data_IF_781067550684
#
_entry.id   IF_781067550684
#
_cell.length_a   1.000
_cell.length_b   1.000
_cell.length_c   1.000
_cell.angle_alpha   90.00
_cell.angle_beta   90.00
_cell.angle_gamma   90.00
#
_symmetry.space_group_name_H-M   'P 1'
#
loop_
_entity.id
_entity.type
_entity.pdbx_description
1 polymer ?
#
# COMPACT_ATOMS: atom_id res chain seq x y z
N UNK A 1 20.86 53.54 31.21
CA UNK A 1 22.16 53.12 30.98
C UNK A 1 22.44 52.31 29.97
N UNK A 2 23.04 52.07 28.89
CA UNK A 2 23.98 51.89 28.27
C UNK A 2 24.92 50.91 28.66
N UNK A 3 25.14 49.24 27.93
CA UNK A 3 26.00 49.60 26.34
C UNK A 3 25.76 48.65 25.95
N UNK A 4 25.50 48.47 24.82
CA UNK A 4 26.13 48.69 23.70
C UNK A 4 26.98 47.47 22.79
N UNK A 5 26.97 46.91 21.99
CA UNK A 5 27.98 46.21 20.87
C UNK A 5 28.47 44.39 20.98
N UNK A 6 28.86 43.95 20.02
CA UNK A 6 28.54 44.09 18.72
C UNK A 6 29.71 43.22 17.60
N UNK A 7 28.76 42.63 16.20
CA UNK A 7 29.90 41.73 16.11
C UNK A 7 28.81 41.40 14.46
N UNK A 8 29.47 41.85 13.39
CA UNK A 8 28.90 42.18 11.89
C UNK A 8 29.46 41.52 11.32
N UNK A 9 29.33 40.98 10.55
CA UNK A 9 29.01 40.88 8.55
C UNK A 9 30.51 40.05 7.86
N UNK A 10 30.53 39.72 6.73
CA UNK A 10 31.32 39.32 5.46
C UNK A 10 30.91 37.82 5.01
N UNK A 11 29.89 37.81 4.25
CA UNK A 11 29.86 37.73 2.55
C UNK A 11 31.02 37.91 1.60
N UNK A 12 31.08 36.61 0.70
CA UNK A 12 31.36 35.99 -0.75
C UNK A 12 31.78 35.15 -1.17
N UNK A 13 31.10 34.56 -1.44
CA UNK A 13 30.73 34.46 -3.52
C UNK A 13 31.89 33.67 -3.97
N UNK A 14 31.40 32.94 -5.34
CA UNK A 14 32.16 32.07 -6.66
C UNK A 14 33.30 31.12 -6.68
N UNK A 15 33.11 30.07 -7.55
CA UNK A 15 32.95 30.32 -9.02
C UNK A 15 32.95 28.71 -9.00
N UNK A 16 32.42 28.89 -10.69
CA UNK A 16 32.28 27.71 -11.08
C UNK A 16 33.92 27.47 -12.43
N UNK A 17 33.97 26.15 -12.66
CA UNK A 17 34.94 25.80 -13.44
C UNK A 17 35.59 24.23 -13.08
N UNK A 18 36.23 23.09 -14.03
CA UNK A 18 36.25 23.21 -15.37
C UNK A 18 36.35 21.37 -15.86
N UNK A 19 35.72 21.35 -16.77
CA UNK A 19 35.95 19.62 -17.27
C UNK A 19 37.95 19.78 -18.33
N UNK A 20 38.28 18.95 -18.17
CA UNK A 20 39.26 18.78 -19.34
C UNK A 20 38.87 16.65 -19.79
N UNK A 21 38.94 16.65 -20.99
CA UNK A 21 39.22 15.62 -21.71
C UNK A 21 40.49 15.16 -21.71
N UNK A 22 40.51 14.28 -22.19
CA UNK A 22 41.74 13.57 -22.93
C UNK A 22 41.24 12.07 -23.14
N UNK A 23 41.51 11.75 -24.87
CA UNK A 23 41.41 11.02 -25.30
C UNK A 23 42.98 10.49 -25.59
N UNK A 24 43.76 8.96 -25.92
CA UNK A 24 44.28 8.40 -26.27
C UNK A 24 44.31 6.84 -26.61
N UNK A 25 44.15 6.82 -27.97
CA UNK A 25 44.90 5.28 -28.28
C UNK A 25 43.63 4.29 -28.45
N UNK A 26 42.96 3.87 -29.36
CA UNK A 26 42.44 2.27 -29.93
C UNK A 26 42.49 1.93 -30.98
N UNK A 27 44.12 1.95 -31.80
CA UNK A 27 44.00 1.11 -32.94
C UNK A 27 44.80 -0.28 -32.34
N UNK A 28 43.91 -1.01 -32.60
CA UNK A 28 44.38 -2.81 -32.98
C UNK A 28 43.13 -4.23 -32.09
N UNK A 29 41.98 -3.55 -32.22
CA UNK A 29 41.02 -4.54 -31.21
C UNK A 29 40.27 -5.41 -32.09
N UNK A 30 40.36 -4.52 -33.40
CA UNK A 30 38.88 -4.92 -34.62
C UNK A 30 38.65 -6.16 -34.99
N UNK A 31 39.42 -6.89 -35.06
CA UNK A 31 39.32 -7.83 -36.24
C UNK A 31 39.10 -9.46 -34.91
N UNK A 32 39.83 -10.00 -33.60
CA UNK A 32 39.47 -10.96 -33.00
C UNK A 32 37.76 -10.90 -32.32
N UNK A 33 37.07 -10.07 -32.72
CA UNK A 33 36.12 -9.90 -32.20
C UNK A 33 34.66 -10.26 -32.65
N UNK A 34 34.78 -10.81 -34.13
CA UNK A 34 34.02 -10.82 -35.25
C UNK A 34 33.59 -12.73 -35.30
N UNK A 35 34.96 -13.64 -34.70
CA UNK A 35 34.79 -15.29 -34.76
C UNK A 35 34.22 -15.60 -33.91
N UNK A 36 34.00 -14.57 -32.51
CA UNK A 36 33.23 -15.22 -31.42
C UNK A 36 31.48 -15.09 -31.00
N UNK A 37 31.20 -13.80 -32.01
CA UNK A 37 29.98 -13.47 -31.99
C UNK A 37 29.16 -14.91 -32.36
N UNK A 38 29.99 -15.60 -33.84
CA UNK A 38 28.81 -16.36 -34.77
C UNK A 38 28.21 -17.16 -33.88
N UNK A 39 29.10 -17.92 -32.90
CA UNK A 39 28.89 -18.96 -32.24
C UNK A 39 27.91 -19.28 -30.95
N UNK A 40 27.89 -17.71 -30.21
CA UNK A 40 26.75 -17.57 -29.33
C UNK A 40 25.28 -17.46 -29.68
N UNK A 41 24.84 -17.02 -31.35
CA UNK A 41 24.01 -17.03 -32.00
C UNK A 41 23.13 -18.33 -32.43
N UNK A 42 23.86 -19.14 -31.99
CA UNK A 42 23.21 -20.23 -33.01
C UNK A 42 22.89 -21.36 -31.77
N UNK A 43 23.75 -21.18 -30.43
CA UNK A 43 23.37 -21.38 -29.15
C UNK A 43 21.94 -20.99 -28.49
N UNK A 44 21.57 -19.69 -28.84
CA UNK A 44 20.08 -18.66 -28.62
C UNK A 44 19.05 -19.23 -29.00
N UNK A 45 19.09 -19.72 -30.01
CA UNK A 45 17.97 -19.96 -31.31
C UNK A 45 17.87 -21.08 -30.82
N UNK A 46 18.67 -22.24 -30.84
CA UNK A 46 18.05 -23.66 -30.43
C UNK A 46 17.66 -23.89 -29.03
N UNK A 47 17.94 -22.64 -28.12
CA UNK A 47 17.05 -22.66 -26.58
C UNK A 47 15.81 -21.91 -26.87
N UNK A 48 15.83 -20.81 -27.66
CA UNK A 48 14.01 -20.39 -27.99
C UNK A 48 12.84 -21.37 -28.57
N UNK A 49 13.32 -22.80 -29.40
CA UNK A 49 12.49 -23.64 -29.81
C UNK A 49 11.90 -24.54 -28.67
N UNK A 50 12.79 -24.51 -27.82
CA UNK A 50 12.42 -25.33 -26.82
C UNK A 50 11.72 -24.95 -25.73
N UNK A 51 11.69 -23.44 -25.42
CA UNK A 51 10.71 -22.74 -24.77
C UNK A 51 9.46 -22.36 -25.48
N UNK A 52 9.32 -22.65 -26.72
CA UNK A 52 8.36 -22.71 -27.41
C UNK A 52 6.91 -23.30 -27.22
N UNK A 53 7.81 -24.80 -27.25
CA UNK A 53 6.51 -25.76 -27.07
C UNK A 53 6.56 -26.06 -25.60
N UNK A 54 7.23 -25.49 -24.37
CA UNK A 54 6.58 -25.59 -23.03
C UNK A 54 6.00 -24.44 -23.14
N UNK A 55 5.95 -23.95 -23.31
CA UNK A 55 4.74 -22.56 -23.25
C UNK A 55 3.71 -23.10 -23.82
N UNK A 56 3.18 -23.33 -24.96
CA UNK A 56 2.50 -24.21 -25.58
C UNK A 56 1.39 -25.40 -24.49
N UNK A 57 2.44 -25.81 -24.11
CA UNK A 57 1.85 -27.01 -23.43
C UNK A 57 1.43 -26.67 -21.48
N UNK A 58 1.93 -25.65 -21.49
CA UNK A 58 1.91 -24.87 -20.20
C UNK A 58 0.64 -24.10 -20.33
N UNK A 59 -0.09 -23.55 -21.29
CA UNK A 59 -1.41 -22.15 -21.83
C UNK A 59 -1.87 -23.68 -21.91
N UNK A 60 -2.46 -24.99 -22.58
CA UNK A 60 -3.10 -25.90 -22.56
C UNK A 60 -3.50 -26.20 -21.17
N UNK A 61 -2.84 -26.44 -20.96
CA UNK A 61 -3.33 -26.99 -19.18
C UNK A 61 -3.96 -26.29 -18.36
N UNK A 62 -3.12 -25.10 -18.96
CA UNK A 62 -3.72 -24.04 -17.86
C UNK A 62 -5.25 -23.07 -18.50
N UNK A 63 -5.18 -23.84 -19.36
CA UNK A 63 -7.18 -23.18 -20.39
C UNK A 63 -7.94 -24.54 -19.89
N UNK A 64 -7.14 -25.95 -20.24
CA UNK A 64 -8.36 -26.99 -19.46
C UNK A 64 -8.68 -26.98 -17.79
N UNK A 65 -7.78 -26.10 -16.94
CA UNK A 65 -8.36 -26.19 -15.36
C UNK A 65 -9.31 -25.38 -15.33
N UNK A 66 -9.19 -24.28 -16.10
CA UNK A 66 -10.55 -22.83 -16.20
C UNK A 66 -11.79 -23.85 -16.71
N UNK A 67 -11.79 -24.80 -17.54
CA UNK A 67 -13.51 -25.19 -18.20
C UNK A 67 -13.65 -26.43 -17.58
N UNK A 68 -12.98 -27.11 -16.18
CA UNK A 68 -13.59 -28.01 -15.62
C UNK A 68 -14.28 -28.15 -14.02
N UNK A 69 -14.70 -26.49 -14.45
CA UNK A 69 -15.76 -26.18 -13.05
C UNK A 69 -16.97 -26.71 -13.13
N UNK A 70 -17.62 -27.57 -12.82
CA UNK A 70 -19.13 -27.75 -12.78
C UNK A 70 -19.49 -26.18 -13.13
N UNK A 71 -20.42 -25.79 -13.64
CA UNK A 71 -21.22 -24.57 -13.95
C UNK A 71 -21.99 -24.09 -12.31
N UNK A 72 -22.46 -25.10 -11.74
CA UNK A 72 -22.55 -25.04 -10.99
C UNK A 72 -22.37 -24.68 -9.60
N UNK A 73 -20.62 -25.08 -9.68
CA UNK A 73 -19.63 -24.91 -8.30
C UNK A 73 -19.17 -23.42 -8.49
N UNK A 74 -19.12 -22.82 -9.70
CA UNK A 74 -18.98 -21.87 -10.04
C UNK A 74 -19.74 -20.44 -9.46
N UNK A 75 -21.05 -20.90 -9.27
CA UNK A 75 -22.05 -19.85 -9.18
C UNK A 75 -22.11 -20.03 -7.52
N UNK A 76 -22.15 -21.36 -6.93
CA UNK A 76 -22.19 -21.49 -5.61
C UNK A 76 -21.01 -20.68 -4.69
N UNK A 77 -19.70 -20.72 -5.36
CA UNK A 77 -18.30 -19.97 -5.28
C UNK A 77 -18.54 -18.48 -4.94
N UNK A 78 -19.58 -18.21 -5.92
CA UNK A 78 -19.79 -16.33 -6.14
C UNK A 78 -20.62 -16.28 -5.12
N UNK A 79 -21.49 -16.69 -5.09
CA UNK A 79 -22.62 -16.54 -3.70
C UNK A 79 -21.88 -16.31 -2.55
N UNK A 80 -21.10 -17.27 -2.15
CA UNK A 80 -20.55 -17.73 -0.93
C UNK A 80 -19.51 -16.64 -0.79
N UNK A 81 -18.44 -15.83 -1.67
CA UNK A 81 -17.64 -15.03 -1.59
C UNK A 81 -18.43 -13.84 -1.51
N UNK A 82 -19.61 -13.26 -2.24
CA UNK A 82 -20.18 -12.45 -1.64
C UNK A 82 -21.01 -12.06 -0.45
N UNK A 83 -21.69 -13.05 0.13
CA UNK A 83 -21.93 -13.52 1.04
C UNK A 83 -20.92 -13.22 2.28
N UNK A 84 -19.72 -13.36 2.20
CA UNK A 84 -18.43 -13.59 2.93
C UNK A 84 -18.04 -11.71 2.95
N UNK A 85 -17.93 -10.91 1.78
CA UNK A 85 -17.64 -9.81 2.23
C UNK A 85 -19.06 -8.85 2.81
N UNK A 86 -19.90 -9.25 2.17
CA UNK A 86 -21.39 -8.28 2.89
C UNK A 86 -21.10 -9.07 4.27
N UNK A 87 -20.75 -9.75 5.16
CA UNK A 87 -20.61 -9.93 6.49
C UNK A 87 -19.57 -9.56 6.49
N UNK A 88 -18.69 -9.81 6.43
CA UNK A 88 -17.34 -8.47 6.73
C UNK A 88 -17.79 -6.93 6.86
N UNK A 89 -18.36 -6.59 6.09
CA UNK A 89 -19.32 -4.89 6.02
C UNK A 89 -19.82 -4.91 7.38
N UNK A 90 -20.72 -5.85 7.58
CA UNK A 90 -21.90 -5.83 8.46
C UNK A 90 -21.17 -6.03 9.79
N UNK A 91 -20.19 -6.81 9.78
CA UNK A 91 -19.50 -7.02 11.46
C UNK A 91 -18.62 -5.36 11.28
N UNK A 92 -17.81 -4.60 10.57
CA UNK A 92 -17.29 -3.98 10.48
C UNK A 92 -18.33 -2.46 11.19
N UNK A 93 -19.39 -2.64 10.50
CA UNK A 93 -20.24 -1.66 10.76
C UNK A 93 -20.68 -1.54 12.17
N UNK A 94 -21.01 -2.79 12.88
CA UNK A 94 -21.62 -2.73 13.77
C UNK A 94 -19.99 -2.60 14.93
N UNK A 95 -19.00 -3.31 14.62
CA UNK A 95 -17.94 -3.07 15.69
C UNK A 95 -17.93 -1.51 15.31
N UNK A 96 -18.09 -0.34 15.05
CA UNK A 96 -18.41 1.09 14.72
C UNK A 96 -18.86 1.79 15.80
N UNK A 97 -20.81 0.70 15.44
CA UNK A 97 -21.56 1.48 16.34
C UNK A 97 -21.61 1.26 17.53
N UNK A 98 -20.84 -0.10 18.25
CA UNK A 98 -20.70 -0.59 19.29
C UNK A 98 -19.67 0.07 20.20
N UNK A 99 -19.10 0.66 19.61
CA UNK A 99 -17.98 1.36 20.01
C UNK A 99 -18.04 2.57 21.16
N UNK A 100 -17.33 2.40 22.26
CA UNK A 100 -17.36 3.71 22.90
C UNK A 100 -16.88 4.97 22.48
N UNK A 101 -17.13 6.16 21.95
CA UNK A 101 -16.03 6.77 21.46
C UNK A 101 -17.09 8.59 22.18
N UNK A 102 -15.61 9.54 21.80
CA UNK A 102 -15.62 11.06 22.41
C UNK A 102 -17.27 11.54 22.36
N UNK A 103 -16.94 12.39 22.81
CA UNK A 103 -18.92 13.37 23.03
C UNK A 103 -18.42 14.46 22.09
N UNK A 104 -19.62 15.02 21.07
CA UNK A 104 -19.44 15.64 20.52
C UNK A 104 -19.08 17.07 20.60
N UNK A 105 -19.05 17.46 22.14
CA UNK A 105 -17.91 18.66 22.34
C UNK A 105 -16.74 18.40 22.02
N UNK A 106 -16.01 17.29 22.92
CA UNK A 106 -14.83 16.76 22.42
C UNK A 106 -14.22 16.51 20.96
N UNK A 107 -15.12 15.93 20.13
CA UNK A 107 -14.86 15.79 19.00
C UNK A 107 -14.80 17.17 17.90
N UNK A 108 -15.59 18.00 18.63
CA UNK A 108 -15.64 19.68 17.58
C UNK A 108 -14.62 20.59 18.02
N UNK A 109 -14.11 20.33 19.31
CA UNK A 109 -13.02 20.80 19.93
C UNK A 109 -11.74 20.37 19.19
N UNK A 110 -11.33 18.79 19.33
CA UNK A 110 -10.78 18.26 18.63
C UNK A 110 -10.06 18.20 16.87
N UNK A 111 -11.39 18.90 16.34
CA UNK A 111 -11.38 19.38 15.17
C UNK A 111 -10.82 20.61 15.00
N UNK A 112 -11.38 20.97 15.53
CA UNK A 112 -10.82 22.77 15.84
C UNK A 112 -9.42 22.74 16.04
N UNK A 113 -8.96 22.04 16.96
CA UNK A 113 -7.51 22.07 17.60
C UNK A 113 -6.90 21.61 16.32
N UNK A 114 -7.41 20.79 15.88
CA UNK A 114 -6.38 20.04 14.44
C UNK A 114 -6.34 21.28 13.51
N UNK A 115 -7.33 21.68 12.89
CA UNK A 115 -7.53 22.85 11.78
C UNK A 115 -6.70 23.96 12.35
N UNK A 116 -6.66 24.08 14.00
CA UNK A 116 -5.85 25.42 14.00
C UNK A 116 -4.43 25.51 14.19
N UNK A 117 -4.24 23.88 14.21
CA UNK A 117 -2.67 23.70 14.68
C UNK A 117 -1.77 23.77 13.64
N UNK A 118 -0.61 24.92 14.24
CA UNK A 118 0.47 25.34 12.91
C UNK A 118 1.45 24.18 13.13
N UNK A 119 1.34 23.52 13.95
CA UNK A 119 2.24 22.28 13.70
C UNK A 119 2.04 20.86 12.96
N UNK A 120 3.24 20.69 11.93
CA UNK A 120 2.77 19.94 10.94
C UNK A 120 2.24 18.70 10.76
N UNK A 121 1.80 17.77 12.33
CA UNK A 121 1.53 16.74 12.29
C UNK A 121 0.60 16.80 13.42
N UNK A 122 -0.66 15.85 13.65
CA UNK A 122 -1.45 15.54 14.49
C UNK A 122 -1.52 14.42 15.03
N UNK A 123 -1.16 14.65 16.45
CA UNK A 123 -0.97 13.35 17.03
C UNK A 123 -1.74 11.93 16.62
N UNK A 124 -1.50 10.58 16.66
CA UNK A 124 -1.87 9.87 16.00
C UNK A 124 -2.99 9.15 17.45
N UNK A 125 -3.06 9.03 18.55
CA UNK A 125 -3.82 8.99 19.04
C UNK A 125 -5.36 9.62 18.62
N UNK A 126 -4.80 11.02 18.67
CA UNK A 126 -6.23 11.85 18.08
C UNK A 126 -6.82 11.48 17.02
N UNK A 127 -6.12 11.34 16.24
CA UNK A 127 -6.76 10.69 14.85
C UNK A 127 -7.64 9.58 15.08
N UNK A 128 -7.21 8.30 16.02
CA UNK A 128 -7.59 7.05 15.96
C UNK A 128 -8.94 7.48 16.64
N UNK A 129 -9.20 8.71 17.80
CA UNK A 129 -10.31 9.02 18.62
C UNK A 129 -11.42 9.74 17.18
N UNK A 130 -11.18 10.50 16.47
CA UNK A 130 -11.43 11.43 15.26
C UNK A 130 -12.62 9.98 14.32
N UNK A 131 -11.31 8.94 13.64
CA UNK A 131 -11.06 7.63 13.31
C UNK A 131 -12.67 7.05 13.59
N UNK A 132 -12.80 6.55 14.97
CA UNK A 132 -13.57 6.27 15.36
C UNK A 132 -15.24 6.73 15.79
N UNK A 133 -14.80 8.34 16.00
CA UNK A 133 -16.31 8.82 15.84
C UNK A 133 -17.14 8.92 14.61
N UNK A 134 -16.17 8.97 13.49
CA UNK A 134 -16.28 9.38 12.06
C UNK A 134 -17.18 7.70 11.76
N UNK A 135 -16.59 6.55 12.22
CA UNK A 135 -16.87 5.61 11.92
C UNK A 135 -18.40 5.53 12.68
N UNK A 136 -18.48 5.97 13.69
CA UNK A 136 -19.67 5.44 14.58
C UNK A 136 -20.81 6.25 13.72
N UNK A 137 -20.66 7.59 13.98
CA UNK A 137 -21.46 8.46 12.97
C UNK A 137 -22.16 7.99 11.51
N UNK A 138 -21.22 7.32 10.69
CA UNK A 138 -21.37 6.80 9.45
C UNK A 138 -21.24 7.81 8.64
N UNK A 139 -19.79 8.75 8.89
CA UNK A 139 -19.22 9.78 8.11
C UNK A 139 -17.74 9.48 7.47
N UNK A 140 -18.29 8.23 6.65
CA UNK A 140 -16.49 7.26 6.11
C UNK A 140 -15.95 8.09 5.44
N UNK A 141 -16.31 9.58 4.55
CA UNK A 141 -15.39 9.93 3.76
C UNK A 141 -14.35 10.50 4.63
N UNK A 142 -15.15 11.26 5.62
CA UNK A 142 -13.91 11.88 6.68
C UNK A 142 -13.68 10.86 7.53
N UNK A 143 -13.90 9.92 8.04
CA UNK A 143 -12.97 8.93 8.29
C UNK A 143 -11.90 8.57 7.71
N UNK A 144 -12.46 7.51 6.46
CA UNK A 144 -10.95 7.22 5.31
C UNK A 144 -9.77 8.52 5.19
N UNK A 145 -10.15 9.76 5.00
CA UNK A 145 -8.99 10.93 5.18
C UNK A 145 -8.46 11.07 6.34
N UNK A 146 -8.98 11.17 7.42
CA UNK A 146 -8.55 10.84 8.72
C UNK A 146 -7.56 9.81 8.76
N UNK A 147 -7.71 8.90 8.50
CA UNK A 147 -6.89 6.86 8.56
C UNK A 147 -5.66 8.01 7.36
N UNK A 148 -6.12 8.43 6.02
CA UNK A 148 -5.17 8.93 5.67
C UNK A 148 -3.56 9.42 5.59
N UNK A 149 -4.03 10.57 6.45
CA UNK A 149 -3.47 11.54 6.87
C UNK A 149 -2.85 10.81 7.72
N UNK A 150 -3.47 10.34 9.24
CA UNK A 150 -2.62 9.52 10.03
C UNK A 150 -1.78 8.74 9.14
N UNK A 151 -1.32 7.82 8.08
CA UNK A 151 -0.65 6.94 7.66
C UNK A 151 0.73 8.06 7.20
N UNK A 152 0.26 9.33 7.03
CA UNK A 152 1.35 10.32 6.66
C UNK A 152 1.98 10.73 8.04
N UNK A 153 1.54 10.92 9.19
CA UNK A 153 1.93 10.94 10.21
C UNK A 153 2.53 9.98 10.83
N UNK A 154 2.34 8.97 10.48
CA UNK A 154 2.77 8.02 11.62
C UNK A 154 4.46 7.95 10.79
N UNK A 155 5.31 7.64 11.96
CA UNK A 155 6.42 7.25 11.68
C UNK A 155 6.87 5.78 11.80
N UNK A 156 6.21 4.83 12.51
CA UNK A 156 6.60 3.83 12.62
C UNK A 156 5.84 2.90 11.81
N UNK A 157 6.71 1.93 10.95
CA UNK A 157 5.54 0.78 10.13
C UNK A 157 4.61 0.23 10.74
N UNK A 158 4.18 -0.59 12.03
CA UNK A 158 3.27 -1.00 12.46
C UNK A 158 1.58 0.22 12.73
N UNK A 159 2.49 1.38 13.71
CA UNK A 159 1.49 2.52 12.85
C UNK A 159 1.08 2.91 12.08
N UNK A 160 1.86 2.91 10.63
CA UNK A 160 1.71 3.30 9.31
C UNK A 160 0.13 2.15 8.91
N UNK A 161 0.68 0.58 9.08
CA UNK A 161 -0.24 -0.20 8.93
C UNK A 161 -1.49 -0.34 9.93
N UNK A 162 -1.28 0.17 10.47
CA UNK A 162 -3.07 0.28 11.84
C UNK A 162 -3.69 1.51 10.84
N UNK A 163 -3.53 2.56 10.50
CA UNK A 163 -4.28 3.34 9.67
C UNK A 163 -4.73 2.95 8.38
N UNK A 164 -3.31 2.47 7.17
CA UNK A 164 -3.95 1.37 6.09
C UNK A 164 -4.90 1.00 6.78
N UNK A 165 -5.00 0.10 7.70
CA UNK A 165 -6.14 -1.16 7.64
C UNK A 165 -7.47 -0.01 7.98
N UNK A 166 -7.42 0.79 8.92
CA UNK A 166 -8.72 1.52 9.24
C UNK A 166 -8.95 2.29 7.96
N UNK A 167 -8.08 2.48 6.94
CA UNK A 167 -8.64 2.97 5.83
C UNK A 167 -8.82 2.16 4.40
N UNK A 168 -8.61 1.08 5.22
CA UNK A 168 -9.26 -0.33 4.21
C UNK A 168 -10.60 -0.68 4.80
N UNK A 169 -11.10 -0.68 6.38
CA UNK A 169 -12.03 -0.92 6.66
C UNK A 169 -13.30 0.51 6.30
N UNK A 170 -12.95 1.57 6.11
CA UNK A 170 -13.87 2.33 5.45
C UNK A 170 -14.26 1.79 4.31
N UNK A 171 -13.22 1.60 3.42
CA UNK A 171 -13.83 0.92 2.03
C UNK A 171 -14.31 -0.18 1.92
N UNK A 172 -14.04 -1.21 2.82
CA UNK A 172 -15.43 -2.74 2.60
C UNK A 172 -16.78 -1.96 3.74
N UNK A 173 -17.07 -0.79 4.59
CA UNK A 173 -18.20 -0.65 5.08
C UNK A 173 -18.80 -0.09 3.87
N UNK A 174 -18.28 0.71 3.01
CA UNK A 174 -18.66 1.29 1.76
C UNK A 174 -18.97 0.30 0.59
N UNK A 175 -18.16 -0.56 0.58
CA UNK A 175 -18.33 -1.65 -0.20
C UNK A 175 -18.13 -0.92 -1.69
N UNK A 176 -17.13 -0.05 -1.99
CA UNK A 176 -16.29 0.52 -2.89
C UNK A 176 -14.86 0.20 -3.27
N UNK A 177 -14.71 0.62 -4.16
CA UNK A 177 -13.33 0.32 -4.67
C UNK A 177 -12.07 -0.65 -4.52
N UNK A 178 -12.89 -2.25 -4.87
CA UNK A 178 -12.48 -3.41 -4.35
C UNK A 178 -10.73 -3.36 -4.68
N UNK A 179 -9.97 -3.18 -5.71
CA UNK A 179 -8.70 -3.19 -5.85
C UNK A 179 -7.99 -1.96 -5.16
N UNK A 180 -8.49 -0.95 -4.66
CA UNK A 180 -7.81 0.23 -3.92
C UNK A 180 -7.64 -0.71 -2.29
N UNK A 181 -8.55 -1.23 -1.76
CA UNK A 181 -9.08 -2.23 -0.85
C UNK A 181 -7.86 -3.19 -0.78
N UNK A 182 -7.87 -4.18 -1.61
CA UNK A 182 -7.03 -5.49 -1.59
C UNK A 182 -5.76 -4.70 -1.75
N UNK A 183 -4.81 -3.19 -2.21
CA UNK A 183 -3.61 -2.77 -2.39
C UNK A 183 -3.54 -1.85 -0.79
N UNK A 184 -4.53 -1.97 -0.39
CA UNK A 184 -4.37 -1.51 1.43
C UNK A 184 -3.30 -2.39 2.44
N UNK A 185 -4.75 -3.29 2.33
CA UNK A 185 -4.35 -4.62 2.64
C UNK A 185 -2.84 -4.92 2.53
N UNK A 186 -2.52 -5.10 1.24
CA UNK A 186 -1.35 -5.61 1.23
C UNK A 186 -0.08 -4.68 1.90
N UNK A 187 -0.31 -3.79 1.73
CA UNK A 187 0.39 -2.65 1.75
C UNK A 187 0.63 -2.42 3.71
N UNK A 188 -0.56 -3.03 4.13
CA UNK A 188 -0.39 -2.89 5.63
C UNK A 188 0.26 -4.35 5.90
N UNK A 189 -0.10 -5.41 5.71
CA UNK A 189 0.64 -6.85 5.52
C UNK A 189 2.34 -6.26 5.58
N UNK A 190 2.46 -5.74 4.90
CA UNK A 190 3.89 -5.22 4.39
C UNK A 190 4.61 -5.09 5.72
N UNK A 191 3.72 -3.38 6.13
CA UNK A 191 4.48 -2.86 7.14
C UNK A 191 4.57 -3.39 8.41
N UNK A 192 3.18 -4.19 8.46
CA UNK A 192 3.06 -5.14 9.66
C UNK A 192 4.62 -5.78 9.76
N UNK A 193 4.80 -6.77 8.51
CA UNK A 193 5.64 -7.69 8.44
C UNK A 193 7.51 -7.70 8.59
N UNK A 194 7.12 -5.79 8.17
CA UNK A 194 8.60 -4.83 8.64
C UNK A 194 9.08 -4.50 9.90
N UNK A 195 7.80 -4.38 10.42
CA UNK A 195 7.62 -4.09 11.98
C UNK A 195 8.53 -4.71 13.22
N UNK A 196 8.79 -5.80 12.88
CA UNK A 196 9.16 -7.10 13.25
C UNK A 196 8.36 -7.55 14.90
N UNK A 197 8.95 -8.04 15.92
CA UNK A 197 7.66 -8.36 16.98
C UNK A 197 6.78 -7.56 17.47
N UNK A 198 5.71 -7.46 17.20
CA UNK A 198 4.46 -7.74 17.37
C UNK A 198 3.86 -7.52 18.96
N UNK A 199 3.79 -6.71 19.07
CA UNK A 199 2.70 -6.23 20.41
C UNK A 199 1.26 -6.59 20.24
N UNK A 200 0.47 -6.81 21.08
CA UNK A 200 -0.75 -7.44 21.05
C UNK A 200 -1.70 -6.47 20.13
N UNK A 201 -1.68 -5.26 20.42
CA UNK A 201 -1.88 -4.66 18.77
C UNK A 201 -2.25 -4.61 17.92
N UNK A 202 -0.18 -4.61 17.45
CA UNK A 202 0.36 -5.46 16.13
C UNK A 202 -0.28 -6.58 15.63
N UNK A 203 -0.40 -7.37 16.78
CA UNK A 203 -0.82 -8.71 16.43
C UNK A 203 -2.42 -8.62 15.70
N UNK A 204 -3.22 -8.29 16.34
CA UNK A 204 -4.57 -8.24 16.36
C UNK A 204 -4.52 -7.41 14.65
N UNK A 205 -4.06 -6.45 14.55
CA UNK A 205 -4.32 -5.58 13.11
C UNK A 205 -3.68 -6.76 12.05
N UNK A 206 -2.73 -7.25 12.30
CA UNK A 206 -2.02 -8.73 11.33
C UNK A 206 -2.88 -9.40 11.28
N UNK A 207 -3.80 -10.33 12.28
CA UNK A 207 -5.41 -11.00 12.11
C UNK A 207 -6.20 -10.65 11.37
N UNK A 208 -6.77 -9.43 11.66
CA UNK A 208 -7.68 -8.93 10.56
C UNK A 208 -7.27 -8.33 9.07
N UNK A 209 -5.91 -7.98 9.00
CA UNK A 209 -5.56 -7.99 7.38
C UNK A 209 -5.52 -9.09 6.82
N UNK A 210 -5.23 -10.25 7.47
CA UNK A 210 -5.10 -11.48 6.84
C UNK A 210 -6.78 -11.88 6.77
N UNK A 211 -7.55 -11.30 7.76
CA UNK A 211 -8.86 -12.34 7.08
C UNK A 211 -9.79 -11.12 5.87
N UNK A 212 -9.23 -10.01 6.13
CA UNK A 212 -9.71 -9.21 5.32
C UNK A 212 -9.62 -9.26 3.78
N UNK A 213 -8.00 -8.86 4.07
CA UNK A 213 -7.58 -9.80 2.47
C UNK A 213 -8.06 -11.05 2.10
N UNK A 214 -8.15 -12.11 2.70
CA UNK A 214 -8.53 -13.38 2.26
C UNK A 214 -10.14 -13.67 1.57
N UNK A 215 -11.07 -12.18 2.08
CA UNK A 215 -12.41 -12.56 2.01
C UNK A 215 -12.48 -11.70 0.60
N UNK A 216 -11.49 -10.60 0.53
CA UNK A 216 -11.77 -9.33 -0.49
C UNK A 216 -11.18 -10.06 -1.69
N UNK A 217 -10.49 -10.74 -1.51
CA UNK A 217 -9.42 -11.59 -2.87
C UNK A 217 -10.30 -12.73 -3.63
N UNK A 218 -11.09 -13.35 -2.39
CA UNK A 218 -12.10 -14.26 -2.65
C UNK A 218 -13.21 -13.47 -3.37
N UNK A 219 -13.40 -12.50 -2.93
CA UNK A 219 -14.60 -11.54 -3.87
C UNK A 219 -14.08 -10.74 -5.52
N UNK A 220 -13.21 -10.27 -4.67
CA UNK A 220 -12.59 -9.82 -6.36
C UNK A 220 -12.39 -11.22 -7.76
N UNK A 221 -12.21 -12.31 -7.02
CA UNK A 221 -12.35 -12.93 -8.24
C UNK A 221 -13.24 -13.24 -9.13
N UNK A 222 -14.43 -12.94 -8.39
CA UNK A 222 -16.05 -13.23 -9.21
C UNK A 222 -17.04 -11.61 -8.91
N UNK A 223 -16.10 -10.69 -8.67
CA UNK A 223 -16.49 -9.09 -9.03
C UNK A 223 -15.66 -8.48 -9.84
N UNK A 224 -14.94 -9.19 -10.74
CA UNK A 224 -13.98 -8.00 -11.83
C UNK A 224 -15.16 -7.04 -12.52
N UNK A 225 -14.46 -6.07 -12.12
CA UNK A 225 -14.84 -4.51 -12.53
C UNK A 225 -15.37 -4.26 -14.30
#
# INVERSE_FOLDING_TARGET
>A
MKKIWTGLMACALLSVSCVPALAAHSEGALQARHGVVRQEQAKVVSAGAAQGEARKHAGQNGARQAESRVPGQAAGERVQARRAYERLAQRLYVKYRDMAVIGDVQYENTKAAIRNNRAHQTPLATSELLFARCMHDGNYAEASAIATMAVFDAYKPAERAHFRLRQAETMIVRQIDLPGTQRLLEEAARELAEAGPHDGASQQDMADVQEYAAIVAKYCTYSPR
#
